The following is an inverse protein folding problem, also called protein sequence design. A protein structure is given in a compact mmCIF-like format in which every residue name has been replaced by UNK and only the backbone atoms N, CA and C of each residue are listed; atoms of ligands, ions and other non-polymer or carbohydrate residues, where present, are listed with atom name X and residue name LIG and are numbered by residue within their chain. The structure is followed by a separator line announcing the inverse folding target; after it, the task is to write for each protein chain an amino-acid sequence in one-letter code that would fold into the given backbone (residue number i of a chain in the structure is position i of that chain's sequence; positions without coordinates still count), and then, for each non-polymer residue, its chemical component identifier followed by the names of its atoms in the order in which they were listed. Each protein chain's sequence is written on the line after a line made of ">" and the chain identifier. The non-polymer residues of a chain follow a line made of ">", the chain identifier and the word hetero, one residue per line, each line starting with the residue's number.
data_IF_028994013205
#
_entry.id   IF_028994013205
#
_cell.length_a   1.000
_cell.length_b   1.000
_cell.length_c   1.000
_cell.angle_alpha   90.00
_cell.angle_beta   90.00
_cell.angle_gamma   90.00
#
_symmetry.space_group_name_H-M   'P 1'
#
loop_
_entity.id
_entity.type
_entity.pdbx_description
1 polymer ?
#
# COMPACT_ATOMS: atom_id res chain seq x y z
N UNK A 1 2.64 -18.25 20.47
CA UNK A 1 2.27 -17.54 19.15
C UNK A 1 1.01 -17.93 19.29
N UNK A 2 0.16 -17.70 20.73
CA UNK A 2 -1.08 -17.86 21.52
C UNK A 2 -1.95 -16.85 21.55
N UNK A 3 -1.93 -15.48 20.87
CA UNK A 3 -2.74 -14.35 21.56
C UNK A 3 -3.53 -14.11 19.90
N UNK A 4 -4.90 -14.34 19.91
CA UNK A 4 -5.91 -13.62 18.68
C UNK A 4 -5.63 -12.14 18.52
N UNK A 5 -4.57 -11.52 18.73
CA UNK A 5 -5.08 -10.35 18.99
C UNK A 5 -4.91 -9.12 17.46
N UNK A 6 -6.28 -9.51 16.78
CA UNK A 6 -6.40 -9.13 15.70
C UNK A 6 -6.15 -7.61 15.57
N UNK A 7 -6.15 -6.84 17.01
CA UNK A 7 -6.05 -5.61 17.32
C UNK A 7 -4.89 -4.81 17.02
N UNK A 8 -3.57 -5.48 17.70
CA UNK A 8 -2.35 -5.54 17.50
C UNK A 8 -2.21 -5.19 16.06
N UNK A 9 -2.26 -6.84 14.87
CA UNK A 9 -2.20 -6.85 13.96
C UNK A 9 -2.19 -5.44 12.97
N UNK A 10 -4.14 -4.69 13.21
CA UNK A 10 -4.63 -3.74 13.13
C UNK A 10 -3.86 -2.60 12.91
N UNK A 11 -2.80 -2.19 14.74
CA UNK A 11 -2.47 -1.28 14.74
C UNK A 11 -1.07 -1.02 13.84
N UNK A 12 -0.41 -2.17 13.35
CA UNK A 12 0.57 -2.45 12.75
C UNK A 12 0.10 -2.25 11.14
N UNK A 13 -0.59 -2.92 10.90
CA UNK A 13 -1.13 -2.25 9.55
C UNK A 13 -1.68 -0.63 9.62
N UNK A 14 -1.87 -0.47 10.47
CA UNK A 14 -2.41 1.29 10.44
C UNK A 14 -1.38 2.09 10.94
N UNK A 15 -0.35 1.15 10.97
CA UNK A 15 1.50 2.38 11.06
C UNK A 15 2.06 2.39 10.42
N UNK A 16 2.17 0.90 9.37
CA UNK A 16 2.63 0.76 8.17
C UNK A 16 2.01 1.82 7.31
N UNK A 17 1.08 1.72 6.94
CA UNK A 17 0.67 2.91 5.90
C UNK A 17 0.69 4.07 6.46
N UNK A 18 0.26 4.56 7.72
CA UNK A 18 0.35 6.12 8.08
C UNK A 18 2.33 6.30 7.96
N UNK A 19 3.05 5.06 8.13
CA UNK A 19 4.56 5.33 7.43
C UNK A 19 4.55 5.82 5.85
N UNK A 20 4.26 5.53 5.08
CA UNK A 20 4.16 5.27 3.81
C UNK A 20 3.56 6.40 3.43
N UNK A 21 2.40 6.56 4.16
CA UNK A 21 1.79 7.87 3.55
C UNK A 21 2.92 9.36 3.80
N UNK A 22 3.69 8.96 4.86
CA UNK A 22 4.52 9.91 5.64
C UNK A 22 5.22 9.79 4.36
N UNK A 23 6.20 8.64 4.09
CA UNK A 23 7.25 8.82 2.93
C UNK A 23 6.72 9.80 1.79
N UNK A 24 5.16 9.39 1.41
CA UNK A 24 4.99 10.09 0.41
C UNK A 24 4.81 11.86 0.17
N UNK A 25 4.33 11.93 1.67
CA UNK A 25 3.84 13.32 1.29
C UNK A 25 5.11 14.14 1.72
N UNK A 26 6.61 13.38 2.07
CA UNK A 26 8.11 14.28 2.29
C UNK A 26 8.21 14.10 1.00
N UNK A 27 8.91 13.09 -0.09
CA UNK A 27 9.03 13.04 -0.50
C UNK A 27 8.30 13.67 -2.32
N UNK A 28 6.89 13.84 -2.01
CA UNK A 28 6.66 14.68 -3.38
C UNK A 28 6.19 13.65 -4.73
N UNK A 29 6.72 12.60 -4.72
CA UNK A 29 7.24 12.33 -6.16
C UNK A 29 5.85 12.61 -7.12
N UNK A 30 5.12 13.63 -6.89
CA UNK A 30 4.19 14.18 -8.12
C UNK A 30 4.77 15.65 -8.35
N UNK A 31 5.63 16.22 -7.80
CA UNK A 31 6.06 17.61 -7.51
C UNK A 31 7.42 17.14 -8.61
N UNK A 32 8.06 16.30 -8.30
CA UNK A 32 9.54 15.98 -8.95
C UNK A 32 9.65 15.06 -10.39
N UNK A 33 9.60 16.60 -11.21
CA UNK A 33 9.45 15.89 -12.59
C UNK A 33 11.46 15.30 -12.81
N UNK A 34 12.21 15.16 -11.64
CA UNK A 34 13.46 14.92 -11.98
C UNK A 34 13.95 13.12 -11.89
N UNK A 35 14.73 12.43 -11.97
CA UNK A 35 14.93 10.79 -11.63
C UNK A 35 14.95 10.06 -10.98
N UNK A 36 14.29 10.92 -9.77
CA UNK A 36 14.26 10.49 -8.56
C UNK A 36 12.94 9.82 -8.45
N UNK A 37 11.94 10.15 -9.20
CA UNK A 37 10.28 9.74 -9.02
C UNK A 37 10.30 8.68 -9.51
N UNK A 38 10.79 7.42 -10.34
CA UNK A 38 10.94 6.37 -10.55
C UNK A 38 10.94 5.77 -9.15
N UNK A 39 12.08 5.54 -8.40
CA UNK A 39 12.53 4.79 -7.53
C UNK A 39 12.05 5.70 -6.39
N UNK A 40 11.26 6.75 -5.54
CA UNK A 40 10.22 6.56 -4.91
C UNK A 40 9.38 5.51 -4.80
N UNK A 41 8.19 5.91 -6.24
CA UNK A 41 7.20 5.61 -6.23
C UNK A 41 7.36 3.99 -6.25
N UNK A 42 8.77 2.90 -6.98
CA UNK A 42 9.02 1.75 -6.77
C UNK A 42 9.46 1.61 -5.54
N UNK A 43 9.40 2.24 -4.33
CA UNK A 43 10.02 1.70 -3.16
C UNK A 43 8.52 1.67 -2.20
N UNK A 44 8.07 2.58 -2.64
CA UNK A 44 6.93 3.02 -2.09
C UNK A 44 5.83 2.05 -2.69
N UNK A 45 5.62 1.21 -3.70
CA UNK A 45 4.88 0.27 -3.96
C UNK A 45 5.30 -1.21 -3.24
N UNK A 46 6.89 -1.55 -3.00
CA UNK A 46 7.15 -2.62 -2.41
C UNK A 46 6.42 -2.38 -1.16
N UNK A 47 7.17 -0.98 -0.64
CA UNK A 47 6.45 -1.39 1.01
C UNK A 47 5.01 -1.72 1.05
N UNK A 48 4.19 -1.01 -0.15
CA UNK A 48 3.08 -1.59 -0.31
C UNK A 48 2.68 -2.98 -0.17
N UNK A 49 2.84 -3.41 -1.16
CA UNK A 49 2.56 -4.80 -1.42
C UNK A 49 3.18 -5.83 -0.01
N UNK A 50 4.63 -5.57 1.03
CA UNK A 50 4.40 -5.83 2.09
C UNK A 50 3.18 -6.14 2.98
N UNK A 51 2.33 -4.74 3.26
CA UNK A 51 1.65 -4.49 4.11
C UNK A 51 0.21 -5.24 3.26
N UNK A 52 0.23 -5.36 2.11
CA UNK A 52 -0.92 -5.96 1.76
C UNK A 52 -1.11 -7.44 1.74
N UNK A 53 0.05 -7.82 1.67
CA UNK A 53 0.02 -9.43 2.32
C UNK A 53 -0.19 -9.80 3.54
N UNK A 54 -0.33 -8.65 5.09
CA UNK A 54 -0.81 -8.78 5.99
C UNK A 54 -2.74 -8.40 6.11
N UNK A 55 -2.79 -7.21 5.01
CA UNK A 55 -3.99 -7.22 4.36
C UNK A 55 -4.99 -8.01 4.15
N UNK A 56 -4.39 -9.38 3.51
CA UNK A 56 -4.92 -9.93 3.29
C UNK A 56 -6.11 -10.88 3.91
N UNK A 57 -5.50 -11.03 5.78
CA UNK A 57 -6.20 -11.55 6.49
C UNK A 57 -7.45 -11.01 6.60
N UNK A 58 -7.54 -9.44 6.75
CA UNK A 58 -8.57 -8.58 7.29
C UNK A 58 -9.63 -8.57 6.04
N UNK A 59 -8.83 -8.30 4.64
CA UNK A 59 -9.46 -7.87 3.14
C UNK A 59 -9.01 -7.95 2.37
N UNK A 60 -9.07 -9.57 2.38
CA UNK A 60 -8.86 -10.80 1.20
C UNK A 60 -9.11 -10.35 -0.49
N UNK A 61 -10.42 -9.58 -0.53
CA UNK A 61 -10.55 -9.26 -2.03
C UNK A 61 -9.71 -8.11 -2.86
N UNK A 62 -9.97 -7.07 -1.25
CA UNK A 62 -8.89 -5.88 -1.95
C UNK A 62 -7.73 -5.84 -1.97
N UNK A 63 -6.86 -6.58 -1.16
CA UNK A 63 -5.47 -7.38 -1.11
C UNK A 63 -5.18 -8.11 -2.34
N UNK A 64 -5.73 -8.58 -2.65
CA UNK A 64 -5.68 -9.37 -4.56
C UNK A 64 -5.75 -8.50 -5.31
N UNK A 65 -6.74 -7.38 -5.46
CA UNK A 65 -6.95 -6.36 -6.41
C UNK A 65 -5.54 -5.35 -6.17
N UNK A 66 -4.91 -4.79 -4.63
CA UNK A 66 -3.87 -4.43 -5.01
C UNK A 66 -2.82 -5.43 -5.77
N UNK A 67 -2.45 -6.49 -5.13
CA UNK A 67 -1.51 -6.89 -5.62
C UNK A 67 -1.34 -7.42 -7.28
N UNK A 68 -2.49 -7.35 -7.92
CA UNK A 68 -3.26 -8.22 -9.60
C UNK A 68 -2.25 -6.62 -10.10
N UNK A 69 -2.74 -5.23 -9.55
CA UNK A 69 -2.68 -3.84 -10.20
C UNK A 69 -1.11 -3.59 -9.55
N UNK A 70 -0.53 -4.03 -8.77
CA UNK A 70 1.20 -3.11 -8.08
C UNK A 70 2.22 -4.33 -8.86
N UNK A 71 1.57 -5.82 -8.70
CA UNK A 71 2.78 -7.18 -8.92
C UNK A 71 2.72 -7.28 -10.82
N UNK A 72 2.78 -6.46 -11.30
CA UNK A 72 2.65 -6.37 -12.64
C UNK A 72 3.65 -5.02 -13.45
N UNK A 73 4.05 -5.54 -14.71
CA UNK A 73 5.23 -5.23 -15.43
C UNK A 73 5.07 -3.52 -15.98
N UNK A 74 3.84 -3.68 -15.84
CA UNK A 74 3.07 -2.37 -16.44
C UNK A 74 1.47 -2.05 -15.15
N UNK A 75 1.49 -0.85 -14.29
CA UNK A 75 0.47 -0.48 -13.45
C UNK A 75 -0.29 -0.14 -14.08
N UNK A 76 -1.78 -0.13 -14.31
CA UNK A 76 -2.96 0.51 -14.67
C UNK A 76 -3.48 0.85 -13.40
N UNK A 77 -4.19 2.26 -13.70
CA UNK A 77 -4.78 3.35 -13.64
C UNK A 77 -5.84 2.40 -12.84
N UNK A 78 -6.81 2.31 -11.39
CA UNK A 78 -7.83 2.04 -10.82
C UNK A 78 -8.99 2.49 -11.66
N UNK A 79 -9.90 2.42 -12.23
CA UNK A 79 -10.97 2.47 -12.56
C UNK A 79 -12.21 3.18 -11.88
N UNK A 80 -11.96 2.27 -10.48
CA UNK A 80 -13.10 2.35 -9.75
C UNK A 80 -12.55 2.22 -8.58
N UNK A 81 -12.81 3.09 -7.03
CA UNK A 81 -12.03 3.28 -5.89
C UNK A 81 -12.24 1.91 -5.60
N UNK A 82 -10.82 2.06 -4.70
CA UNK A 82 -10.89 0.35 -3.84
C UNK A 82 -11.92 0.38 -2.72
N UNK A 83 -11.95 1.69 -2.63
CA UNK A 83 -13.30 1.91 -1.06
C UNK A 83 -14.30 2.78 -1.50
N UNK A 84 -15.54 1.97 -1.08
CA UNK A 84 -16.76 2.78 -1.45
C UNK A 84 -16.95 3.98 0.11
N UNK A 85 -16.94 5.12 -0.53
CA UNK A 85 -17.30 6.11 0.67
C UNK A 85 -18.84 5.88 1.50
N UNK A 86 -18.66 5.56 2.35
CA UNK A 86 -19.67 5.87 3.51
C UNK A 86 -20.32 7.41 3.63
#
# INVERSE_FOLDING_TARGET
>A
MNNYDLTQALNLLDKGLSKLDQYLAKEKPWLNENSNQKEVLTKAIHTLLDINQSLQIFMPETAETIEKNFNQNSISPFTQGLFKRI
#
